data_IF_950288072911
#
_entry.id   IF_950288072911
#
_cell.length_a   1.000
_cell.length_b   1.000
_cell.length_c   1.000
_cell.angle_alpha   90.00
_cell.angle_beta   90.00
_cell.angle_gamma   90.00
#
_symmetry.space_group_name_H-M   'P 1'
#
loop_
_entity.id
_entity.type
_entity.pdbx_description
1 polymer ?
#
# COMPACT_ATOMS: atom_id res chain seq x y z
N UNK A 1 6.34 10.57 -11.32
CA UNK A 1 6.48 9.12 -11.67
C UNK A 1 7.28 9.28 -11.02
N UNK A 2 8.68 9.98 -10.85
CA UNK A 2 9.71 10.00 -10.20
C UNK A 2 9.94 9.07 -8.40
N UNK A 3 9.00 9.57 -7.50
CA UNK A 3 8.90 9.57 -6.11
C UNK A 3 8.54 7.71 -5.52
N UNK A 4 8.10 7.42 -6.77
CA UNK A 4 7.52 5.87 -6.49
C UNK A 4 8.58 4.73 -7.03
N UNK A 5 9.75 5.63 -7.77
CA UNK A 5 10.95 4.58 -8.30
C UNK A 5 12.02 4.44 -7.34
N UNK A 6 12.01 5.64 -6.68
CA UNK A 6 13.29 6.14 -5.41
C UNK A 6 13.13 5.06 -4.40
N UNK A 7 12.36 6.12 -3.22
CA UNK A 7 11.91 5.50 -1.82
C UNK A 7 10.76 5.25 -1.78
N UNK A 8 9.86 5.28 -2.83
CA UNK A 8 8.36 4.79 -2.59
C UNK A 8 8.28 3.29 -2.84
N UNK A 9 9.39 2.73 -3.06
CA UNK A 9 8.79 1.26 -3.32
C UNK A 9 8.78 0.50 -1.77
N UNK A 10 9.03 1.15 -0.94
CA UNK A 10 8.69 0.30 0.47
C UNK A 10 7.21 1.01 0.68
N UNK A 11 6.68 1.81 0.17
CA UNK A 11 5.58 2.51 0.92
C UNK A 11 4.19 1.51 -0.10
N UNK A 12 3.21 1.08 1.09
CA UNK A 12 2.17 0.94 0.60
C UNK A 12 1.27 1.98 0.82
N UNK A 13 0.17 1.79 -0.34
CA UNK A 13 -0.98 3.05 -0.87
C UNK A 13 -1.57 3.95 0.35
N UNK A 14 -1.22 3.44 1.63
CA UNK A 14 -1.18 4.03 3.03
C UNK A 14 -0.65 5.51 3.16
N UNK A 15 0.94 4.91 3.40
CA UNK A 15 2.22 5.70 3.19
C UNK A 15 2.30 6.87 1.83
N UNK A 16 2.00 6.42 0.69
CA UNK A 16 1.50 7.30 -0.28
C UNK A 16 0.43 8.38 0.04
N UNK A 17 -0.79 8.15 0.63
CA UNK A 17 -1.86 8.92 1.23
C UNK A 17 -1.34 9.49 1.99
N UNK A 18 -0.54 9.32 2.99
CA UNK A 18 0.33 10.48 3.48
C UNK A 18 1.00 11.34 3.12
N UNK A 19 1.94 11.17 2.43
CA UNK A 19 2.57 11.78 1.38
C UNK A 19 2.13 12.95 0.42
N UNK A 20 1.04 11.99 -0.17
CA UNK A 20 -0.06 13.02 -1.19
C UNK A 20 -0.66 14.62 -0.52
N UNK A 21 -1.07 14.03 1.13
CA UNK A 21 -1.30 15.06 2.32
C UNK A 21 -0.59 15.94 2.66
N UNK A 22 0.21 15.75 3.09
CA UNK A 22 1.71 16.82 3.42
C UNK A 22 2.30 16.73 2.01
N UNK A 23 2.75 16.67 1.32
CA UNK A 23 3.98 17.29 1.09
C UNK A 23 2.71 18.13 -0.53
N UNK A 24 1.97 17.60 -0.93
CA UNK A 24 1.53 17.99 -1.94
C UNK A 24 -0.22 18.88 -1.67
N UNK A 25 -0.15 18.95 -0.62
CA UNK A 25 -1.51 19.10 -0.39
C UNK A 25 -2.74 18.46 -0.34
N UNK A 26 -2.71 17.49 -1.08
CA UNK A 26 -4.21 16.46 -1.90
C UNK A 26 -5.14 16.45 -0.73
N UNK A 27 -6.07 16.53 -1.08
CA UNK A 27 -7.42 16.34 -0.36
C UNK A 27 -7.99 14.89 -0.87
N UNK A 28 -7.10 13.93 -0.73
CA UNK A 28 -7.24 12.42 -1.06
C UNK A 28 -7.58 11.43 -0.15
N UNK A 29 -8.74 10.70 -0.24
CA UNK A 29 -8.95 9.03 0.38
C UNK A 29 -7.55 8.32 -0.13
N UNK A 30 -7.47 7.18 1.00
CA UNK A 30 -7.10 6.05 1.15
C UNK A 30 -7.81 5.53 -0.26
N UNK A 31 -8.54 5.16 -0.34
CA UNK A 31 -9.38 4.24 -1.28
C UNK A 31 -9.52 4.64 -2.60
N UNK A 32 -9.40 5.81 -3.15
CA UNK A 32 -8.53 6.46 -4.53
C UNK A 32 -7.47 5.89 -4.37
N UNK A 33 -6.47 5.81 -3.53
CA UNK A 33 -5.16 6.22 -3.78
C UNK A 33 -5.21 4.85 -4.13
N UNK A 34 -5.43 3.61 -3.14
CA UNK A 34 -6.04 2.22 -3.41
C UNK A 34 -6.02 1.97 -5.02
N UNK A 35 -7.49 2.56 -5.69
CA UNK A 35 -7.77 2.42 -6.94
C UNK A 35 -6.54 2.52 -7.97
N UNK A 36 -5.98 3.34 -7.99
CA UNK A 36 -4.80 4.54 -8.70
C UNK A 36 -3.76 3.19 -8.41
N UNK A 37 -3.37 2.72 -7.45
CA UNK A 37 -2.69 2.06 -7.75
C UNK A 37 -2.57 0.25 -8.04
N UNK A 38 -3.87 0.15 -7.89
CA UNK A 38 -4.40 -1.07 -8.33
C UNK A 38 -4.42 -1.29 -10.02
N UNK A 39 -4.96 -0.03 -10.43
CA UNK A 39 -4.63 0.24 -11.81
C UNK A 39 -3.78 0.53 -12.70
N UNK A 40 -2.84 0.83 -11.88
CA UNK A 40 -1.61 0.75 -12.32
C UNK A 40 -0.45 -0.33 -12.36
N UNK A 41 -0.87 -1.50 -11.21
CA UNK A 41 0.11 -2.43 -11.37
C UNK A 41 0.33 -2.36 -10.05
N UNK A 42 1.02 -1.32 -9.24
CA UNK A 42 2.06 -1.10 -7.95
C UNK A 42 1.73 -1.61 -6.37
N UNK A 43 0.41 -2.33 -6.41
CA UNK A 43 0.20 -3.23 -5.19
C UNK A 43 0.97 -4.22 -4.86
N UNK A 44 1.42 -4.14 -3.45
CA UNK A 44 2.24 -5.09 -3.12
C UNK A 44 1.10 -7.04 -3.19
N UNK A 45 1.86 -7.83 -3.26
CA UNK A 45 0.87 -8.90 -2.73
C UNK A 45 0.58 -8.99 -1.70
N UNK A 46 -0.99 -9.67 -1.69
CA UNK A 46 -1.39 -9.94 -0.02
C UNK A 46 -0.56 -10.73 1.18
N UNK A 47 -0.05 -10.59 2.45
CA UNK A 47 0.74 -10.70 2.98
C UNK A 47 0.34 -12.32 3.34
N UNK A 48 1.42 -13.23 2.83
CA UNK A 48 0.89 -14.57 3.57
C UNK A 48 1.12 -14.92 4.90
N UNK A 49 -0.15 -14.94 5.71
CA UNK A 49 -0.42 -15.52 7.23
C UNK A 49 0.46 -16.62 7.18
N UNK A 50 1.17 -17.26 8.43
CA UNK A 50 1.55 -18.42 8.75
C UNK A 50 1.27 -18.76 10.04
N UNK A 51 0.44 -19.78 9.80
CA UNK A 51 -0.19 -19.88 11.27
C UNK A 51 0.82 -20.91 12.30
N UNK A 52 1.21 -20.13 13.54
CA UNK A 52 2.11 -20.84 14.36
C UNK A 52 1.74 -22.20 15.10
N UNK A 53 0.73 -22.70 15.02
CA UNK A 53 -0.50 -23.76 15.97
C UNK A 53 -0.96 -24.48 14.87
N UNK A 54 -0.96 -25.64 15.00
CA UNK A 54 -2.36 -26.16 13.99
C UNK A 54 -4.21 -25.90 14.61
N UNK A 55 -4.85 -25.77 13.62
CA UNK A 55 -5.57 -24.93 14.42
C UNK A 55 -6.92 -25.85 14.80
N UNK A 56 -6.61 -27.07 14.80
CA UNK A 56 -7.47 -28.41 15.17
C UNK A 56 -5.98 -29.00 15.77
N UNK A 57 -5.91 -29.54 16.91
CA UNK A 57 -5.18 -30.66 17.81
C UNK A 57 -5.81 -31.69 17.35
N UNK A 58 -5.75 -33.02 17.04
CA UNK A 58 -5.87 -34.15 16.75
C UNK A 58 -6.62 -34.61 18.03
#
# INVERSE_FOLDING_TARGET
MEFIACDGYAYGYRKLTHMLRQEHGLVINEKKVYRLCKELGILRPQRKIHPRHPRKLA
#
